data_IF_650766261058
#
_entry.id   IF_650766261058
#
_cell.length_a   1.000
_cell.length_b   1.000
_cell.length_c   1.000
_cell.angle_alpha   90.00
_cell.angle_beta   90.00
_cell.angle_gamma   90.00
#
_symmetry.space_group_name_H-M   'P 1'
#
loop_
_entity.id
_entity.type
_entity.pdbx_description
1 polymer ?
#
# COMPACT_ATOMS: atom_id res chain seq x y z
N UNK A 1 0.68 -18.61 -6.01
CA UNK A 1 0.27 -19.72 -5.25
C UNK A 1 1.45 -20.69 -4.86
N UNK A 2 1.81 -20.66 -3.00
CA UNK A 2 2.50 -21.20 -2.56
C UNK A 2 2.46 -22.99 -3.23
N UNK A 3 4.27 -22.99 -3.10
CA UNK A 3 4.38 -24.65 -3.14
C UNK A 3 3.55 -25.66 -2.29
N UNK A 4 2.96 -25.50 -1.53
CA UNK A 4 2.23 -26.44 -0.46
C UNK A 4 0.80 -26.47 -0.70
N UNK A 5 0.36 -24.73 -1.23
CA UNK A 5 -1.30 -25.05 -1.45
C UNK A 5 -1.14 -25.55 -2.78
N UNK A 6 -0.59 -25.55 -3.53
CA UNK A 6 -0.63 -26.64 -5.60
C UNK A 6 -0.49 -27.96 -5.46
N UNK A 7 0.79 -28.70 -4.13
CA UNK A 7 0.10 -29.86 -3.91
C UNK A 7 -0.71 -30.59 -3.01
N UNK A 8 -1.45 -29.69 -1.90
CA UNK A 8 -2.79 -29.68 -1.52
C UNK A 8 -3.75 -30.03 -2.79
N UNK A 9 -4.05 -28.63 -3.64
CA UNK A 9 -4.92 -28.92 -5.07
C UNK A 9 -4.82 -30.47 -5.86
N UNK A 10 -3.57 -30.65 -6.36
CA UNK A 10 -3.32 -32.26 -6.54
C UNK A 10 -3.66 -33.37 -6.06
N UNK A 11 -3.52 -33.56 -4.74
CA UNK A 11 -3.67 -34.14 -3.79
C UNK A 11 -4.76 -34.17 -3.50
N UNK A 12 -5.78 -33.68 -3.04
CA UNK A 12 -6.89 -33.53 -2.41
C UNK A 12 -7.89 -32.26 -3.10
N UNK A 13 -7.82 -32.44 -4.65
CA UNK A 13 -8.80 -30.92 -5.62
C UNK A 13 -10.23 -30.82 -5.25
N UNK A 14 -10.84 -31.79 -4.73
CA UNK A 14 -12.48 -31.76 -3.97
C UNK A 14 -12.00 -30.49 -2.71
N UNK A 15 -11.30 -30.71 -1.43
CA UNK A 15 -11.23 -30.11 -0.32
C UNK A 15 -10.61 -28.91 -0.87
N UNK A 16 -9.28 -28.86 -1.70
CA UNK A 16 -8.84 -27.54 -1.81
C UNK A 16 -9.94 -26.68 -2.74
N UNK A 17 -10.66 -27.11 -3.19
CA UNK A 17 -11.63 -26.04 -4.25
C UNK A 17 -12.69 -25.55 -3.24
N UNK A 18 -13.38 -26.47 -1.91
CA UNK A 18 -14.16 -26.15 -0.70
C UNK A 18 -13.58 -25.00 -0.02
N UNK A 19 -11.98 -25.18 -0.17
CA UNK A 19 -11.28 -24.33 1.07
C UNK A 19 -11.23 -22.86 0.16
N UNK A 20 -10.99 -23.39 -1.04
CA UNK A 20 -10.80 -21.52 -1.81
C UNK A 20 -12.04 -20.87 -1.78
N UNK A 21 -12.94 -21.95 -2.14
CA UNK A 21 -14.75 -21.32 -2.45
C UNK A 21 -14.93 -20.32 -0.71
N UNK A 22 -14.64 -21.60 0.19
CA UNK A 22 -14.69 -20.77 1.27
C UNK A 22 -13.84 -19.11 1.43
N UNK A 23 -12.71 -19.29 1.28
CA UNK A 23 -11.91 -18.17 1.42
C UNK A 23 -12.41 -16.80 0.68
N UNK A 24 -13.33 -17.03 -0.75
CA UNK A 24 -13.98 -16.18 -1.44
C UNK A 24 -15.14 -15.06 -1.06
N UNK A 25 -15.24 -16.17 -0.32
CA UNK A 25 -16.78 -16.11 0.61
C UNK A 25 -16.46 -15.48 1.90
N UNK A 26 -15.62 -15.60 2.37
CA UNK A 26 -15.15 -14.92 4.00
C UNK A 26 -14.75 -13.67 3.69
N UNK A 27 -15.84 -12.65 4.44
CA UNK A 27 -15.22 -11.37 4.43
C UNK A 27 -15.49 -10.63 2.98
N UNK A 28 -16.68 -10.93 2.33
CA UNK A 28 -17.05 -10.69 1.03
C UNK A 28 -18.04 -9.62 1.00
N UNK A 29 -18.51 -9.10 3.03
CA UNK A 29 -19.26 -8.11 3.10
C UNK A 29 -18.81 -6.84 3.76
N UNK A 30 -17.16 -6.94 3.86
CA UNK A 30 -16.62 -6.33 4.41
C UNK A 30 -15.50 -5.17 3.57
N UNK A 31 -15.34 -4.60 4.04
CA UNK A 31 -14.08 -3.55 2.76
C UNK A 31 -12.60 -4.29 2.99
N UNK A 32 -11.85 -3.92 2.27
CA UNK A 32 -10.75 -4.27 2.17
C UNK A 32 -9.36 -4.33 3.28
N UNK A 33 -9.41 -2.98 4.27
CA UNK A 33 -9.06 -2.51 5.18
C UNK A 33 -9.17 -3.06 6.45
N UNK A 34 -10.92 -3.66 6.40
CA UNK A 34 -11.55 -4.30 7.45
C UNK A 34 -10.67 -5.53 7.19
N UNK A 35 -10.68 -6.12 6.08
CA UNK A 35 -10.64 -8.00 6.05
C UNK A 35 -9.26 -7.62 6.59
N UNK A 36 -8.23 -7.04 6.47
CA UNK A 36 -6.82 -7.34 6.40
C UNK A 36 -6.62 -7.10 7.65
N UNK A 37 -6.79 -6.10 8.03
CA UNK A 37 -6.84 -5.70 10.02
C UNK A 37 -7.05 -7.07 10.83
N UNK A 38 -8.46 -7.51 10.41
CA UNK A 38 -9.17 -9.06 10.79
C UNK A 38 -7.96 -10.13 10.87
N UNK A 39 -7.36 -9.94 9.29
CA UNK A 39 -6.50 -11.08 8.76
C UNK A 39 -5.05 -10.85 9.87
N UNK A 40 -4.74 -9.51 10.33
CA UNK A 40 -3.72 -9.24 11.03
C UNK A 40 -4.03 -9.66 13.03
N UNK A 41 -4.96 -9.99 12.84
CA UNK A 41 -5.62 -9.93 14.53
C UNK A 41 -5.22 -11.92 14.32
N UNK A 42 -5.85 -12.44 13.42
CA UNK A 42 -5.96 -14.05 12.93
C UNK A 42 -4.65 -14.59 12.93
N UNK A 43 -3.63 -13.72 12.62
CA UNK A 43 -1.73 -14.41 12.46
C UNK A 43 -1.30 -14.04 14.26
N UNK A 44 -1.75 -13.04 14.72
CA UNK A 44 -1.51 -13.10 15.81
C UNK A 44 -1.66 -14.29 16.52
N UNK A 45 -3.49 -14.29 16.59
CA UNK A 45 -4.02 -15.29 17.64
C UNK A 45 -3.30 -16.64 16.97
N UNK A 46 -2.69 -16.80 15.63
CA UNK A 46 -2.33 -18.46 15.47
C UNK A 46 -0.48 -18.12 15.69
N UNK A 47 -0.02 -17.21 16.18
CA UNK A 47 0.92 -16.97 15.95
C UNK A 47 2.52 -17.54 14.61
N UNK A 48 2.14 -16.54 13.90
CA UNK A 48 2.42 -16.68 12.12
C UNK A 48 3.30 -15.39 12.35
N UNK A 49 4.62 -15.51 12.62
CA UNK A 49 5.39 -14.12 12.18
C UNK A 49 5.40 -14.31 10.72
N UNK A 50 5.42 -15.10 9.73
CA UNK A 50 5.51 -14.85 8.16
C UNK A 50 3.97 -14.37 7.80
N UNK A 51 2.72 -14.83 8.56
CA UNK A 51 1.49 -14.42 8.05
C UNK A 51 1.41 -13.26 8.53
N UNK A 52 1.89 -12.29 9.44
CA UNK A 52 2.19 -10.87 9.98
C UNK A 52 2.86 -9.99 8.95
N UNK A 53 3.96 -10.32 8.48
CA UNK A 53 4.94 -9.77 7.64
C UNK A 53 4.92 -9.88 6.00
N UNK A 54 3.45 -10.72 5.94
CA UNK A 54 2.80 -10.60 5.17
C UNK A 54 1.63 -10.05 5.06
N UNK A 55 0.68 -9.62 5.65
CA UNK A 55 -0.53 -9.35 6.08
C UNK A 55 -0.50 -7.67 6.29
N UNK A 56 0.41 -7.55 7.16
CA UNK A 56 0.53 -6.00 7.50
C UNK A 56 0.93 -5.07 6.24
N UNK A 57 1.83 -5.09 5.80
CA UNK A 57 2.14 -4.48 4.16
C UNK A 57 0.92 -4.32 3.57
N UNK A 58 0.35 -5.25 3.59
CA UNK A 58 -1.45 -5.01 2.93
C UNK A 58 -2.29 -4.51 3.14
N UNK A 59 -2.64 -4.42 4.59
CA UNK A 59 -3.14 -4.22 5.55
C UNK A 59 -2.99 -2.24 5.07
N UNK A 60 -1.84 -1.98 5.21
CA UNK A 60 -1.28 -0.74 4.94
C UNK A 60 -1.36 -0.29 3.48
N UNK A 61 -1.69 -0.84 2.53
CA UNK A 61 -1.89 -0.39 1.15
C UNK A 61 -3.58 -0.50 0.99
N UNK A 62 -4.10 -0.71 1.67
CA UNK A 62 -5.71 -0.61 1.70
C UNK A 62 -5.81 0.28 2.77
N UNK A 63 -5.09 1.21 3.11
CA UNK A 63 -5.14 2.66 3.72
C UNK A 63 -5.35 2.80 5.64
N UNK A 64 -4.84 1.18 6.32
CA UNK A 64 -4.60 1.19 7.62
C UNK A 64 -3.36 2.10 8.05
N UNK A 65 -3.30 2.73 9.34
CA UNK A 65 -2.62 3.29 9.54
C UNK A 65 -2.04 2.53 10.58
N UNK A 66 -0.19 2.49 10.85
CA UNK A 66 0.35 2.17 11.76
C UNK A 66 -0.19 1.75 13.45
N UNK A 67 -0.98 2.69 13.62
CA UNK A 67 -1.72 3.25 15.11
C UNK A 67 -2.81 1.86 14.50
N UNK A 68 -3.75 1.60 13.46
CA UNK A 68 -4.51 1.00 13.46
C UNK A 68 -4.37 -0.30 13.47
N UNK A 69 -3.05 -0.35 12.91
CA UNK A 69 -2.18 -2.03 13.13
C UNK A 69 -1.84 -2.40 14.33
N UNK A 70 -1.64 -1.40 15.33
CA UNK A 70 -1.13 -1.73 16.43
C UNK A 70 -2.25 -1.58 17.19
N UNK A 71 -3.40 -1.38 17.21
CA UNK A 71 -4.71 -1.59 17.27
C UNK A 71 -5.19 -2.92 17.04
N UNK A 72 -5.44 -3.25 16.50
CA UNK A 72 -5.35 -4.52 15.63
C UNK A 72 -4.60 -5.79 16.37
N UNK A 73 -3.32 -5.62 16.80
CA UNK A 73 -2.47 -6.53 17.68
C UNK A 73 -3.40 -6.25 18.81
N UNK A 74 -3.62 -5.43 19.47
CA UNK A 74 -3.42 -5.28 21.01
C UNK A 74 -5.36 -5.87 20.67
N UNK A 75 -6.01 -5.62 20.02
CA UNK A 75 -7.57 -6.59 20.05
C UNK A 75 -7.67 -8.13 19.76
N UNK A 76 -6.33 -8.94 19.62
CA UNK A 76 -6.31 -10.25 19.58
C UNK A 76 -6.10 -10.94 20.98
N UNK A 77 -5.50 -9.33 22.08
CA UNK A 77 -4.96 -10.09 23.44
C UNK A 77 -6.79 -11.03 24.09
N UNK A 78 -7.66 -10.68 23.92
CA UNK A 78 -8.66 -11.80 25.14
C UNK A 78 -8.46 -12.93 24.50
N UNK A 79 -8.02 -13.14 22.88
CA UNK A 79 -8.37 -14.62 22.01
C UNK A 79 -6.56 -15.33 22.27
N UNK A 80 -5.47 -14.53 22.39
CA UNK A 80 -4.38 -14.88 21.95
C UNK A 80 -2.93 -15.07 23.37
N UNK A 81 -3.71 -13.92 24.29
CA UNK A 81 -3.03 -13.81 25.83
C UNK A 81 -1.87 -12.92 25.20
N UNK A 82 -1.23 -12.12 26.80
CA UNK A 82 -0.13 -11.20 26.26
C UNK A 82 1.49 -11.55 25.58
N UNK A 83 1.69 -12.88 25.27
CA UNK A 83 3.03 -13.35 24.86
C UNK A 83 2.65 -13.25 23.37
N UNK A 84 1.69 -14.03 23.25
CA UNK A 84 1.74 -13.40 21.32
C UNK A 84 1.58 -12.50 21.03
N UNK A 85 1.10 -11.17 21.54
CA UNK A 85 0.54 -9.69 20.98
C UNK A 85 2.23 -9.15 21.39
N UNK A 86 3.01 -9.59 22.79
CA UNK A 86 4.20 -9.18 22.42
C UNK A 86 5.19 -9.41 21.14
N UNK A 87 5.11 -11.12 21.09
CA UNK A 87 5.64 -11.97 20.07
C UNK A 87 5.44 -10.77 18.68
N UNK A 88 3.79 -10.18 18.51
CA UNK A 88 3.75 -9.87 17.28
C UNK A 88 4.10 -8.61 16.93
N UNK A 89 4.48 -7.40 18.23
CA UNK A 89 5.18 -6.12 18.14
C UNK A 89 6.52 -6.62 17.92
N UNK A 90 7.00 -7.28 18.43
CA UNK A 90 8.91 -7.95 18.07
C UNK A 90 8.74 -8.05 16.66
N UNK A 91 7.61 -8.62 15.94
CA UNK A 91 7.67 -9.01 14.17
C UNK A 91 7.83 -7.60 13.72
N UNK A 92 6.43 -6.59 14.37
CA UNK A 92 6.69 -5.66 13.55
C UNK A 92 7.71 -4.39 13.78
N UNK A 93 9.23 -4.53 15.31
CA UNK A 93 10.18 -4.04 14.99
C UNK A 93 10.89 -4.38 14.17
N UNK A 94 11.36 -5.80 13.74
CA UNK A 94 12.18 -6.59 12.86
C UNK A 94 11.45 -6.16 11.30
N UNK A 95 10.54 -5.46 11.47
CA UNK A 95 10.20 -5.06 10.24
C UNK A 95 10.78 -4.19 9.57
N UNK A 96 11.29 -3.18 10.54
CA UNK A 96 12.14 -1.89 10.25
C UNK A 96 11.30 -0.60 9.64
N UNK A 97 10.39 -1.13 9.10
CA UNK A 97 9.03 -0.25 8.65
C UNK A 97 8.96 1.37 9.58
N UNK A 98 9.18 2.67 9.25
CA UNK A 98 9.22 4.07 9.59
C UNK A 98 7.91 4.14 9.87
N UNK A 99 6.48 3.75 9.82
CA UNK A 99 5.58 4.05 10.12
C UNK A 99 5.27 3.67 11.54
N UNK A 100 6.27 2.85 11.58
CA UNK A 100 6.33 2.19 13.29
C UNK A 100 7.34 2.66 14.50
N UNK A 101 7.84 3.67 13.76
CA UNK A 101 8.49 4.10 14.87
C UNK A 101 7.73 5.48 15.52
N UNK A 102 8.05 5.27 16.97
CA UNK A 102 7.18 6.04 18.16
C UNK A 102 6.70 7.00 17.66
N UNK A 103 7.80 7.92 17.35
CA UNK A 103 8.14 9.26 17.11
C UNK A 103 7.54 9.69 15.56
N UNK A 104 7.29 8.36 14.88
CA UNK A 104 6.19 8.94 13.75
C UNK A 104 4.63 8.43 14.11
N UNK A 105 4.54 7.76 15.22
CA UNK A 105 2.95 6.99 15.41
C UNK A 105 2.29 8.59 15.68
N UNK A 106 0.68 8.26 15.29
CA UNK A 106 0.32 9.56 15.23
C UNK A 106 0.51 10.76 14.27
N UNK A 107 1.26 10.43 13.74
CA UNK A 107 1.44 11.25 12.50
C UNK A 107 0.42 11.63 10.93
N UNK A 108 0.03 12.01 10.96
CA UNK A 108 -1.06 12.91 9.75
C UNK A 108 -1.10 13.27 8.22
N UNK A 109 -1.27 13.50 7.21
CA UNK A 109 -0.67 13.84 6.31
C UNK A 109 -0.78 15.45 6.21
N UNK A 110 -0.03 16.24 5.77
CA UNK A 110 0.37 17.33 6.21
C UNK A 110 0.44 18.01 4.48
N UNK A 111 0.07 19.49 4.51
CA UNK A 111 0.32 19.95 3.00
C UNK A 111 1.93 20.75 2.84
N UNK A 112 2.30 20.46 1.80
CA UNK A 112 3.67 21.08 2.07
C UNK A 112 4.13 21.14 0.38
N UNK A 113 4.57 22.47 0.15
CA UNK A 113 4.99 23.31 -0.84
C UNK A 113 6.07 22.62 -1.77
N UNK A 114 5.84 22.32 -3.17
CA UNK A 114 6.26 21.79 -3.95
C UNK A 114 7.63 22.40 -4.75
N UNK A 115 6.68 24.04 -5.03
CA UNK A 115 7.14 24.70 -5.90
C UNK A 115 6.39 24.98 -6.68
N UNK A 116 6.72 26.59 -7.72
CA UNK A 116 6.16 27.34 -8.56
C UNK A 116 5.47 26.05 -9.84
N UNK A 117 4.16 26.18 -10.32
CA UNK A 117 4.20 25.11 -11.31
C UNK A 117 4.41 25.53 -12.71
N UNK A 118 4.91 26.84 -12.86
CA UNK A 118 5.76 27.26 -13.88
C UNK A 118 7.19 26.01 -13.96
N UNK A 119 7.46 25.59 -13.16
CA UNK A 119 8.63 24.85 -13.12
C UNK A 119 8.78 23.88 -13.66
N UNK A 120 7.41 22.60 -13.49
CA UNK A 120 6.57 21.48 -13.97
C UNK A 120 6.77 21.38 -15.43
N UNK A 121 6.98 20.78 -16.34
CA UNK A 121 7.03 21.34 -17.65
C UNK A 121 5.54 20.61 -18.50
N UNK A 122 5.14 21.40 -19.20
CA UNK A 122 3.83 20.57 -19.81
C UNK A 122 4.14 19.56 -20.29
N UNK A 123 2.79 18.64 -19.96
CA UNK A 123 2.84 17.34 -20.89
C UNK A 123 3.80 16.43 -20.58
N UNK A 124 4.65 16.62 -19.84
CA UNK A 124 5.16 15.63 -18.96
C UNK A 124 5.34 15.22 -17.39
N UNK A 125 6.16 13.94 -17.17
CA UNK A 125 5.84 13.64 -16.45
C UNK A 125 7.01 13.78 -15.34
N UNK A 126 7.59 13.68 -14.56
CA UNK A 126 8.71 14.38 -13.42
C UNK A 126 8.59 13.77 -11.98
N UNK A 127 9.84 13.15 -11.57
CA UNK A 127 9.52 12.55 -10.18
C UNK A 127 9.90 14.13 -9.25
N UNK A 128 9.73 13.93 -8.27
CA UNK A 128 9.53 14.79 -7.28
C UNK A 128 9.78 14.03 -5.90
N UNK A 129 10.46 14.62 -4.78
CA UNK A 129 10.70 14.10 -3.42
C UNK A 129 10.67 15.01 -2.48
N UNK A 130 10.02 14.83 -1.08
CA UNK A 130 9.98 16.11 -0.04
C UNK A 130 10.05 15.11 1.32
N UNK A 131 10.81 15.26 1.99
CA UNK A 131 10.65 14.11 3.11
C UNK A 131 11.09 12.77 2.85
N UNK A 132 11.67 12.29 1.93
CA UNK A 132 11.73 11.20 1.51
C UNK A 132 11.11 10.36 1.06
N UNK A 133 9.62 11.10 0.78
CA UNK A 133 8.18 10.48 0.09
C UNK A 133 8.55 11.12 -1.19
N UNK A 134 8.91 9.91 -2.54
CA UNK A 134 8.89 10.17 -3.84
C UNK A 134 7.63 10.01 -4.27
N UNK A 135 7.05 11.15 -5.02
CA UNK A 135 5.94 11.02 -5.95
C UNK A 135 6.29 11.57 -7.51
N UNK A 136 5.18 11.96 -8.17
CA UNK A 136 5.31 12.18 -9.92
C UNK A 136 4.36 12.73 -9.97
N UNK A 137 4.98 14.02 -10.80
CA UNK A 137 3.55 14.83 -11.39
C UNK A 137 3.68 15.26 -12.71
N UNK A 138 1.99 15.14 -13.05
CA UNK A 138 2.64 15.37 -14.76
C UNK A 138 1.40 16.51 -14.59
N UNK A 139 1.95 17.52 -15.49
CA UNK A 139 1.09 18.77 -16.28
C UNK A 139 0.22 18.67 -17.09
N UNK A 140 -0.59 17.92 -17.18
CA UNK A 140 -1.35 18.00 -18.81
C UNK A 140 -2.73 18.96 -18.06
N UNK A 141 -3.88 18.38 -18.87
CA UNK A 141 -5.15 19.15 -19.07
C UNK A 141 -5.65 19.24 -17.53
N UNK A 142 -5.27 18.46 -16.63
CA UNK A 142 -5.50 18.47 -15.67
C UNK A 142 -3.91 17.98 -15.14
N UNK A 143 -3.69 18.70 -13.68
CA UNK A 143 -2.26 18.32 -13.01
C UNK A 143 -2.81 17.39 -11.95
N UNK A 144 -1.97 16.50 -12.14
CA UNK A 144 -1.79 15.01 -11.02
C UNK A 144 -0.56 14.70 -10.44
N UNK A 145 -0.98 14.29 -9.46
CA UNK A 145 0.38 13.64 -8.65
C UNK A 145 -0.23 12.45 -8.01
N UNK A 146 0.96 11.60 -8.32
CA UNK A 146 0.96 10.37 -8.23
C UNK A 146 1.82 9.84 -7.24
N UNK A 147 1.57 8.40 -6.58
CA UNK A 147 2.86 7.80 -5.37
C UNK A 147 3.47 7.25 -6.54
N UNK A 148 5.30 6.77 -6.25
CA UNK A 148 6.04 6.41 -7.25
C UNK A 148 6.14 4.92 -6.99
N UNK A 149 5.56 4.39 -6.38
CA UNK A 149 5.08 3.40 -5.71
C UNK A 149 4.11 2.49 -6.75
N UNK A 150 4.49 1.19 -7.38
CA UNK A 150 3.29 0.69 -7.96
C UNK A 150 2.22 -0.02 -7.64
N UNK A 151 0.97 0.28 -7.24
CA UNK A 151 -0.14 -0.23 -6.57
C UNK A 151 -0.27 -1.92 -6.49
N UNK A 152 0.77 -2.38 -7.00
CA UNK A 152 0.88 -4.13 -7.37
C UNK A 152 1.70 -4.68 -6.03
N UNK A 153 2.86 -4.18 -5.87
CA UNK A 153 3.98 -4.85 -5.04
C UNK A 153 4.63 -3.45 -4.36
N UNK A 154 4.62 -2.37 -4.47
CA UNK A 154 5.33 -1.35 -3.95
C UNK A 154 6.48 -0.60 -4.93
N UNK A 155 6.98 -1.48 -5.86
CA UNK A 155 7.86 -1.16 -6.65
C UNK A 155 8.20 0.22 -7.24
N UNK A 156 9.74 0.51 -7.11
CA UNK A 156 9.56 2.15 -7.85
C UNK A 156 9.11 2.16 -9.51
N UNK A 157 8.09 3.08 -9.63
CA UNK A 157 8.05 3.79 -10.99
C UNK A 157 9.04 4.28 -11.20
N UNK A 158 9.18 4.47 -13.14
CA UNK A 158 10.13 5.19 -13.93
C UNK A 158 9.52 6.74 -13.27
N UNK A 159 10.88 7.78 -13.65
CA UNK A 159 10.56 9.33 -13.44
C UNK A 159 10.11 9.79 -14.42
N UNK A 160 10.00 9.43 -15.58
CA UNK A 160 9.52 9.71 -17.24
C UNK A 160 9.35 8.71 -17.51
N UNK A 161 8.52 8.98 -18.99
CA UNK A 161 7.92 7.79 -19.96
C UNK A 161 7.64 8.66 -20.99
N UNK A 162 7.32 7.45 -22.00
CA UNK A 162 7.56 7.85 -23.72
C UNK A 162 5.84 7.57 -23.68
N UNK A 163 5.11 9.07 -24.31
CA UNK A 163 3.74 8.39 -24.98
C UNK A 163 2.75 7.98 -23.72
N UNK A 164 2.85 9.25 -22.50
CA UNK A 164 1.73 8.66 -22.04
C UNK A 164 1.82 7.70 -21.21
N UNK A 165 2.43 6.85 -21.42
CA UNK A 165 1.87 5.09 -20.56
C UNK A 165 3.22 5.16 -19.51
N UNK A 166 3.11 4.76 -18.31
CA UNK A 166 4.20 4.41 -17.34
C UNK A 166 3.89 2.85 -17.37
N UNK A 167 5.15 2.71 -17.40
CA UNK A 167 5.58 1.03 -17.18
C UNK A 167 5.78 0.62 -15.60
N UNK A 168 5.75 -0.82 -14.94
CA UNK A 168 6.21 -0.82 -14.00
C UNK A 168 7.40 -1.48 -14.57
N UNK A 169 8.85 -1.39 -14.30
CA UNK A 169 10.07 -2.28 -14.76
C UNK A 169 9.78 -3.78 -13.91
N UNK A 170 8.98 -3.95 -13.31
CA UNK A 170 9.25 -5.32 -11.97
C UNK A 170 7.97 -5.94 -12.75
N UNK A 171 6.86 -5.98 -12.77
CA UNK A 171 5.94 -6.83 -13.14
C UNK A 171 4.78 -6.69 -14.64
N UNK A 172 5.78 -5.28 -15.21
CA UNK A 172 4.82 -4.60 -16.64
C UNK A 172 3.65 -3.91 -16.19
N UNK A 173 2.89 -3.52 -14.88
CA UNK A 173 1.94 -3.01 -15.02
C UNK A 173 2.18 -1.70 -16.09
N UNK A 174 0.93 -1.43 -16.27
CA UNK A 174 1.17 -0.64 -17.61
C UNK A 174 -0.27 0.58 -17.04
N UNK A 175 0.29 1.60 -16.65
CA UNK A 175 -0.74 3.19 -16.56
C UNK A 175 -0.84 3.91 -17.39
N UNK A 176 -1.81 4.78 -17.65
CA UNK A 176 -2.00 6.07 -18.39
C UNK A 176 -1.84 7.32 -17.36
N UNK A 177 -0.85 8.21 -18.27
CA UNK A 177 -0.57 9.33 -17.07
C UNK A 177 -1.41 10.22 -16.67
N UNK A 178 -2.22 10.62 -17.72
CA UNK A 178 -3.26 11.82 -17.65
C UNK A 178 -4.24 11.15 -16.48
N UNK A 179 -4.67 10.31 -16.52
CA UNK A 179 -5.55 9.44 -15.46
C UNK A 179 -5.68 8.71 -14.45
N UNK A 180 -4.08 7.69 -14.63
CA UNK A 180 -3.76 7.38 -13.30
C UNK A 180 -3.76 5.39 -13.48
N UNK A 181 -5.49 5.62 -14.90
CA UNK A 181 -5.72 4.27 -14.65
C UNK A 181 -4.97 3.07 -15.11
N UNK A 182 -5.08 1.77 -14.70
CA UNK A 182 -4.48 0.92 -15.08
C UNK A 182 -4.90 0.34 -16.66
N UNK A 183 -4.30 -0.04 -17.68
CA UNK A 183 -4.90 0.13 -19.05
C UNK A 183 -4.33 -1.13 -19.73
N UNK A 184 -2.65 -1.80 -19.38
CA UNK A 184 -2.62 -2.65 -19.23
C UNK A 184 -1.66 -3.78 -18.13
N UNK A 185 -1.90 -5.06 -18.33
CA UNK A 185 -1.92 -5.82 -17.02
C UNK A 185 -1.43 -5.36 -15.57
N UNK A 186 -2.99 -5.44 -14.66
CA UNK A 186 -3.15 -4.94 -13.70
C UNK A 186 -4.33 -5.46 -13.00
N UNK A 187 -4.83 -4.50 -11.83
CA UNK A 187 -6.30 -4.47 -11.41
C UNK A 187 -6.53 -3.13 -10.31
N UNK A 188 -5.55 -2.54 -10.51
CA UNK A 188 -5.20 -1.15 -9.92
C UNK A 188 -5.22 0.04 -10.27
N UNK A 189 -5.70 0.88 -10.59
CA UNK A 189 -4.75 2.11 -10.23
C UNK A 189 -4.16 2.79 -9.79
N UNK A 190 -3.11 3.58 -10.47
CA UNK A 190 -2.34 4.52 -9.56
C UNK A 190 -2.77 5.54 -7.95
N UNK A 191 -2.36 5.15 -6.57
CA UNK A 191 -2.51 6.28 -5.85
C UNK A 191 -2.03 7.49 -6.25
N UNK A 192 -3.43 8.48 -6.33
CA UNK A 192 -3.04 9.76 -6.49
C UNK A 192 -3.21 10.64 -5.05
N UNK A 193 -2.21 11.65 -4.75
CA UNK A 193 -1.97 12.55 -3.80
C UNK A 193 -3.51 13.30 -3.88
N UNK A 194 -3.81 13.80 -2.55
CA UNK A 194 -4.25 15.04 -2.43
C UNK A 194 -3.51 16.32 -2.72
N UNK A 195 -3.54 17.15 -3.68
CA UNK A 195 -3.13 17.93 -4.07
C UNK A 195 -3.87 19.45 -4.87
N UNK A 196 -2.97 20.38 -4.58
CA UNK A 196 -3.83 21.72 -5.27
C UNK A 196 -3.10 22.83 -6.01
N UNK A 197 -3.20 23.86 -6.27
CA UNK A 197 -2.96 25.13 -7.14
C UNK A 197 -3.26 26.38 -5.79
N UNK A 198 -2.37 26.97 -5.42
CA UNK A 198 -2.29 28.35 -4.31
C UNK A 198 -1.06 29.09 -4.65
N UNK A 199 -1.92 30.23 -4.78
CA UNK A 199 0.08 31.27 -5.12
C UNK A 199 0.26 31.24 -6.00
N UNK A 200 -0.16 30.01 -7.19
CA UNK A 200 1.04 29.78 -8.80
C UNK A 200 1.92 28.80 -7.95
N UNK A 201 1.37 28.49 -6.81
CA UNK A 201 2.45 27.11 -6.37
C UNK A 201 1.52 25.53 -6.79
N UNK A 202 2.33 24.72 -6.82
CA UNK A 202 1.98 23.57 -6.65
C UNK A 202 2.00 23.05 -4.43
N UNK A 203 1.24 22.55 -4.26
CA UNK A 203 0.93 21.78 -2.88
C UNK A 203 0.65 20.78 -3.16
N UNK A 204 0.98 19.75 -2.28
CA UNK A 204 0.89 18.09 -1.98
C UNK A 204 0.37 17.59 -0.57
N UNK A 205 -0.42 17.24 -0.48
CA UNK A 205 -0.91 16.32 1.27
C UNK A 205 0.23 15.23 1.19
N UNK A 206 0.80 15.08 1.91
CA UNK A 206 2.19 14.10 2.31
C UNK A 206 2.19 13.53 3.53
N UNK A 207 2.47 12.09 3.91
CA UNK A 207 2.90 12.07 5.11
C UNK A 207 4.07 11.52 5.24
N UNK A 208 4.83 12.38 5.74
CA UNK A 208 6.48 12.75 6.04
C UNK A 208 6.85 12.11 7.26
N UNK A 209 7.62 10.80 7.04
CA UNK A 209 8.08 10.09 8.07
C UNK A 209 9.70 10.56 8.30
N UNK A 210 9.80 10.19 9.87
CA UNK A 210 11.46 10.67 10.41
C UNK A 210 12.21 9.35 10.59
#
# INVERSE_FOLDING_TARGET
>A
MSKRLQYLAEARPEAATAYMTFLKESGKRLDDKTRFLISVVTKVISGTAPGLKQYIPHAMRCGATADEIIDAVLMAMPAAGLPKVLDALDVIQEMGMPEFKVENLGKKPEWYEVGPLEEIPKNELVAKEIGGVKFLVFRGEELKVYDRKCPHLGNRLPGECAADKLTCPSHKWVFEVPTGQVIEVGGRDLHEFPHKLEEGKLWVKLLVLT
#
